data_IF_984692340339
#
_entry.id   IF_984692340339
#
_cell.length_a   1.000
_cell.length_b   1.000
_cell.length_c   1.000
_cell.angle_alpha   90.00
_cell.angle_beta   90.00
_cell.angle_gamma   90.00
#
_symmetry.space_group_name_H-M   'P 1'
#
loop_
_entity.id
_entity.type
_entity.pdbx_description
1 polymer ?
#
# COMPACT_ATOMS: atom_id res chain seq x y z
N UNK A 1 17.96 -4.31 16.25
CA UNK A 1 17.47 -5.26 16.63
C UNK A 1 15.85 -4.84 16.32
N UNK A 2 15.26 -5.81 15.55
CA UNK A 2 13.82 -6.06 15.43
C UNK A 2 13.25 -6.83 16.72
N UNK A 3 11.92 -6.31 17.79
CA UNK A 3 11.76 -6.82 18.61
C UNK A 3 10.10 -7.24 18.12
N UNK A 4 9.40 -8.04 19.00
CA UNK A 4 8.28 -8.62 18.67
C UNK A 4 6.94 -7.47 19.40
N UNK A 5 7.95 -5.93 19.47
CA UNK A 5 6.81 -5.19 19.67
C UNK A 5 7.08 -4.33 18.64
N UNK A 6 7.44 -4.24 17.69
CA UNK A 6 7.41 -3.39 16.21
C UNK A 6 6.65 -3.68 15.10
N UNK A 7 5.81 -2.53 15.19
CA UNK A 7 4.60 -2.85 14.31
C UNK A 7 5.09 -2.37 12.54
N UNK A 8 5.80 -1.34 13.02
CA UNK A 8 6.16 -0.49 11.58
C UNK A 8 6.85 0.72 11.76
N UNK A 9 8.42 0.52 10.80
CA UNK A 9 9.27 1.60 10.41
C UNK A 9 8.92 2.88 9.66
N UNK A 10 8.54 4.14 10.04
CA UNK A 10 7.97 5.15 8.63
C UNK A 10 9.24 5.72 8.61
N UNK A 11 9.88 5.82 7.32
CA UNK A 11 11.02 6.45 6.50
C UNK A 11 10.86 7.79 5.74
N UNK A 12 11.12 8.97 5.42
CA UNK A 12 10.71 9.75 4.84
C UNK A 12 11.54 9.72 3.34
N UNK A 13 10.54 10.03 2.43
CA UNK A 13 10.89 9.62 1.12
C UNK A 13 10.51 11.12 0.22
N UNK A 14 10.16 11.87 0.51
CA UNK A 14 9.58 12.97 -0.45
C UNK A 14 10.77 13.82 -1.17
N UNK A 15 10.49 14.64 -2.11
CA UNK A 15 11.75 15.52 -2.40
C UNK A 15 11.72 16.98 -1.61
N UNK A 16 10.68 17.26 -0.88
CA UNK A 16 10.34 18.65 -0.57
C UNK A 16 11.10 18.79 1.27
N UNK A 17 11.21 17.20 1.40
CA UNK A 17 11.85 17.09 2.93
C UNK A 17 10.53 17.36 4.06
N UNK A 18 9.08 17.79 2.70
CA UNK A 18 7.80 17.88 3.86
C UNK A 18 7.96 16.63 5.05
N UNK A 19 8.18 15.42 4.72
CA UNK A 19 7.75 14.48 5.42
C UNK A 19 9.12 13.96 6.47
N UNK A 20 9.89 14.71 6.41
CA UNK A 20 11.43 15.02 7.55
C UNK A 20 10.91 15.66 8.50
N UNK A 21 10.40 17.17 7.90
CA UNK A 21 9.72 18.08 8.70
C UNK A 21 8.56 17.58 9.41
N UNK A 22 7.95 17.22 9.10
CA UNK A 22 6.79 16.37 10.01
C UNK A 22 6.68 15.33 10.62
N UNK A 23 7.77 14.82 10.44
CA UNK A 23 8.48 13.46 11.71
C UNK A 23 9.41 14.52 12.64
N UNK A 24 9.91 15.66 12.43
CA UNK A 24 10.60 16.14 13.11
C UNK A 24 9.91 16.75 14.51
N UNK A 25 9.02 17.15 14.12
CA UNK A 25 7.25 17.97 14.95
C UNK A 25 7.46 17.07 16.24
N UNK A 26 7.75 18.41 17.28
CA UNK A 26 7.89 18.34 18.87
C UNK A 26 7.00 16.85 19.48
N UNK A 27 5.88 17.01 19.22
CA UNK A 27 5.01 15.67 19.44
C UNK A 27 4.82 14.74 19.01
N UNK A 28 5.79 14.45 17.60
CA UNK A 28 6.32 13.15 17.39
C UNK A 28 7.14 12.66 18.05
N UNK A 29 8.29 13.51 18.57
CA UNK A 29 9.50 13.22 19.04
C UNK A 29 9.70 11.76 20.31
N UNK A 30 8.08 11.20 20.58
CA UNK A 30 8.28 10.06 21.67
C UNK A 30 8.10 9.22 20.90
N UNK A 31 7.98 8.86 19.69
CA UNK A 31 8.00 7.94 18.67
C UNK A 31 9.06 8.14 17.62
N UNK A 32 9.88 9.78 17.12
CA UNK A 32 10.67 9.26 16.49
C UNK A 32 12.44 9.01 17.33
N UNK A 33 13.08 8.42 15.87
CA UNK A 33 14.45 8.29 16.26
C UNK A 33 14.93 8.89 15.07
N UNK A 34 16.07 9.61 15.88
CA UNK A 34 16.95 10.74 15.45
C UNK A 34 17.76 9.97 14.65
N UNK A 35 18.23 10.06 13.58
CA UNK A 35 19.72 9.73 12.49
C UNK A 35 20.39 9.29 13.51
N UNK A 36 21.12 7.85 13.02
CA UNK A 36 22.29 7.31 13.87
C UNK A 36 23.41 7.96 13.35
N UNK A 37 23.38 8.64 14.15
CA UNK A 37 25.18 9.04 13.68
C UNK A 37 26.32 8.73 13.52
N UNK A 38 26.76 7.97 12.56
CA UNK A 38 27.69 7.33 12.18
C UNK A 38 29.30 7.82 12.75
N UNK A 39 29.59 6.58 13.83
CA UNK A 39 30.63 7.67 14.29
C UNK A 39 31.73 8.67 13.82
N UNK A 40 31.51 9.47 14.18
CA UNK A 40 32.37 10.40 12.68
C UNK A 40 34.07 10.12 14.22
N UNK A 41 34.83 9.12 13.14
CA UNK A 41 36.08 9.09 13.58
C UNK A 41 36.43 10.44 13.70
N UNK A 42 36.94 11.42 14.55
CA UNK A 42 37.42 12.67 14.68
C UNK A 42 38.71 12.55 14.11
N UNK A 43 39.31 13.43 13.59
CA UNK A 43 40.62 13.23 12.72
C UNK A 43 41.49 12.52 13.80
N UNK A 44 42.22 12.21 14.76
CA UNK A 44 43.21 11.83 15.30
C UNK A 44 44.45 12.44 14.72
N UNK A 45 45.05 13.57 14.63
CA UNK A 45 46.12 14.10 14.17
C UNK A 45 47.23 12.91 14.69
N UNK A 46 48.06 12.21 13.44
CA UNK A 46 49.21 11.39 12.89
C UNK A 46 49.46 11.66 11.62
N UNK A 47 50.49 12.52 11.29
CA UNK A 47 51.18 12.67 9.94
C UNK A 47 51.59 11.47 9.52
N UNK A 48 52.16 11.29 7.66
CA UNK A 48 53.01 10.59 7.39
C UNK A 48 52.01 10.37 5.99
N UNK A 49 52.99 10.53 4.60
CA UNK A 49 53.10 10.43 3.36
C UNK A 49 51.93 9.89 2.53
N UNK A 50 51.90 10.26 1.30
CA UNK A 50 51.32 10.46 0.52
C UNK A 50 51.51 8.68 -0.47
N UNK A 51 50.76 8.10 -1.33
CA UNK A 51 51.05 7.40 -2.54
C UNK A 51 49.51 7.35 -3.41
N UNK A 52 49.83 7.64 -4.77
CA UNK A 52 48.38 7.58 -5.43
C UNK A 52 47.17 6.64 -5.60
N UNK A 53 46.12 6.87 -5.55
CA UNK A 53 44.75 6.71 -6.31
C UNK A 53 44.86 4.84 -6.76
N UNK A 54 43.69 4.51 -7.18
CA UNK A 54 43.30 3.20 -7.54
C UNK A 54 41.62 3.73 -7.33
N UNK A 55 41.10 4.63 -7.96
CA UNK A 55 39.15 4.81 -7.63
C UNK A 55 38.67 3.30 -8.90
N UNK A 56 38.18 2.60 -7.81
CA UNK A 56 36.93 2.07 -7.63
C UNK A 56 35.70 2.08 -6.70
N UNK A 57 34.55 2.78 -7.53
CA UNK A 57 33.43 3.25 -6.70
C UNK A 57 32.74 2.30 -6.87
N UNK A 58 32.82 0.92 -5.76
CA UNK A 58 31.67 0.35 -5.36
C UNK A 58 30.19 1.16 -4.71
N UNK A 59 29.67 1.92 -5.29
CA UNK A 59 28.29 2.07 -4.81
C UNK A 59 27.75 0.98 -4.46
N UNK A 60 27.98 0.66 -3.22
CA UNK A 60 26.86 -0.15 -2.62
C UNK A 60 25.69 0.66 -1.65
N UNK A 61 24.64 0.49 -2.33
CA UNK A 61 23.49 0.82 -1.88
C UNK A 61 23.01 0.22 -0.60
N UNK A 62 23.73 0.40 0.46
CA UNK A 62 23.46 -0.42 1.76
C UNK A 62 22.86 0.78 3.06
N UNK A 63 23.81 2.13 2.88
CA UNK A 63 24.08 2.68 3.82
C UNK A 63 22.91 4.29 3.74
N UNK A 64 22.22 3.99 3.08
CA UNK A 64 21.19 5.65 2.85
C UNK A 64 20.41 5.83 3.89
N UNK A 65 20.29 5.41 5.05
CA UNK A 65 18.93 5.22 5.97
C UNK A 65 19.39 6.04 7.06
N UNK A 66 20.78 5.80 7.48
CA UNK A 66 21.51 6.25 8.60
C UNK A 66 20.82 7.55 8.61
N UNK A 67 21.12 8.47 7.92
CA UNK A 67 21.15 10.09 8.19
C UNK A 67 19.57 10.34 7.95
N UNK A 68 18.08 9.77 7.92
CA UNK A 68 16.85 10.42 8.61
C UNK A 68 16.34 9.98 9.29
N UNK A 69 15.58 11.02 9.65
CA UNK A 69 14.72 10.90 11.13
C UNK A 69 13.70 9.61 10.91
N UNK A 70 13.19 9.03 11.62
CA UNK A 70 12.30 7.53 11.35
C UNK A 70 11.74 7.69 12.38
N UNK A 71 10.31 7.37 12.36
CA UNK A 71 9.29 6.90 12.77
C UNK A 71 8.39 5.76 13.41
N UNK A 72 8.76 5.08 14.77
CA UNK A 72 8.78 3.28 15.27
C UNK A 72 7.13 3.89 15.69
N UNK A 73 6.15 3.07 14.98
CA UNK A 73 5.03 2.30 15.72
C UNK A 73 5.13 0.95 16.70
N UNK A 74 4.85 0.90 17.71
CA UNK A 74 5.39 -0.40 18.60
C UNK A 74 4.04 -0.63 19.32
N UNK A 75 3.91 -1.77 19.66
CA UNK A 75 2.89 -2.04 20.78
C UNK A 75 2.77 -1.66 22.12
N UNK A 76 3.97 -1.66 22.65
CA UNK A 76 4.53 -1.17 23.88
C UNK A 76 5.10 0.50 24.50
N UNK A 77 5.37 0.88 23.57
CA UNK A 77 5.58 2.38 23.99
C UNK A 77 4.74 3.24 22.82
N UNK A 78 3.83 4.07 23.84
CA UNK A 78 3.10 5.11 23.72
C UNK A 78 1.84 4.38 22.81
N UNK A 79 1.25 4.13 23.54
CA UNK A 79 -0.18 3.05 22.75
C UNK A 79 -0.84 4.32 22.06
N UNK A 80 -1.68 3.88 20.67
CA UNK A 80 -2.55 5.02 20.37
C UNK A 80 -3.42 5.80 21.10
N UNK A 81 -3.66 6.70 20.97
CA UNK A 81 -5.16 7.78 21.44
C UNK A 81 -6.46 7.01 21.32
N UNK A 82 -6.66 6.89 20.30
CA UNK A 82 -7.91 6.24 20.21
C UNK A 82 -7.76 4.37 19.84
N UNK A 83 -7.83 4.10 20.96
CA UNK A 83 -7.59 2.50 20.81
C UNK A 83 -8.49 1.28 20.05
N UNK A 84 -10.00 2.23 19.82
CA UNK A 84 -10.73 1.54 18.96
C UNK A 84 -10.04 1.75 17.26
N UNK A 85 -9.52 2.83 17.00
CA UNK A 85 -9.32 3.23 15.34
C UNK A 85 -7.73 2.56 15.47
N UNK A 86 -6.57 2.81 15.89
CA UNK A 86 -5.31 2.47 15.78
C UNK A 86 -4.51 4.27 15.55
N UNK A 87 -3.41 4.02 15.33
CA UNK A 87 -2.69 5.45 15.27
C UNK A 87 -2.96 5.72 14.23
N UNK A 88 -3.45 7.29 14.96
CA UNK A 88 -4.14 8.02 13.91
C UNK A 88 -2.98 9.28 13.40
N UNK A 89 -3.24 9.52 11.87
CA UNK A 89 -2.34 10.75 11.20
C UNK A 89 -2.99 11.81 10.64
N UNK A 90 -2.09 12.91 11.16
CA UNK A 90 -3.16 14.31 10.54
C UNK A 90 -2.77 15.88 11.26
N UNK A 91 -3.53 16.26 11.04
CA UNK A 91 -2.97 18.15 11.42
C UNK A 91 -3.96 18.30 13.11
N UNK A 92 -3.90 17.57 13.64
CA UNK A 92 -4.38 17.71 15.27
C UNK A 92 -4.01 16.80 16.23
N UNK A 93 -3.38 17.93 17.09
CA UNK A 93 -2.46 17.29 17.89
C UNK A 93 -3.75 16.88 18.98
N UNK A 94 -4.83 17.17 19.36
CA UNK A 94 -5.32 16.19 20.33
C UNK A 94 -6.09 15.08 20.13
N UNK A 95 -6.18 14.56 18.27
CA UNK A 95 -6.71 13.27 18.04
C UNK A 95 -5.49 12.49 17.56
N UNK A 96 -4.74 13.13 16.86
CA UNK A 96 -3.42 12.32 16.18
C UNK A 96 -2.18 11.95 17.05
N UNK A 97 -2.19 10.97 16.91
CA UNK A 97 -0.39 10.47 17.05
C UNK A 97 0.52 10.53 16.60
N UNK A 98 0.48 10.98 15.62
CA UNK A 98 1.08 11.30 14.50
C UNK A 98 1.01 12.68 13.57
N UNK A 99 1.71 13.68 13.79
CA UNK A 99 1.57 15.06 13.39
C UNK A 99 2.20 14.51 11.77
N UNK A 100 1.52 15.07 11.22
CA UNK A 100 1.91 15.37 9.15
C UNK A 100 2.46 16.93 9.09
N UNK A 101 1.74 17.49 9.43
CA UNK A 101 2.01 19.05 9.64
C UNK A 101 0.84 20.04 10.74
N UNK A 102 1.16 21.01 10.59
CA UNK A 102 1.07 22.16 11.17
C UNK A 102 -0.73 22.25 11.10
N UNK A 103 -1.77 22.65 11.93
CA UNK A 103 -2.76 22.92 11.89
C UNK A 103 -3.47 23.72 10.50
N UNK A 104 -4.47 23.19 9.77
CA UNK A 104 -4.83 23.76 8.64
C UNK A 104 -3.60 23.83 7.10
N UNK A 105 -2.79 22.98 7.57
CA UNK A 105 -1.70 22.56 6.70
C UNK A 105 -2.51 22.09 4.72
N UNK A 106 -2.23 23.01 3.78
CA UNK A 106 -3.50 22.66 2.85
C UNK A 106 -3.06 21.20 2.41
N UNK A 107 -4.62 20.59 2.21
CA UNK A 107 -4.55 18.69 1.99
C UNK A 107 -4.56 17.85 2.99
N UNK A 108 -4.14 18.41 4.07
CA UNK A 108 -4.15 17.33 5.19
C UNK A 108 -5.13 17.73 5.86
N UNK A 109 -6.21 16.56 6.32
CA UNK A 109 -7.21 16.66 7.06
C UNK A 109 -6.91 16.40 8.58
N UNK A 110 -7.36 17.06 9.14
CA UNK A 110 -7.05 16.64 10.70
C UNK A 110 -6.89 15.72 11.30
N UNK A 111 -7.63 14.35 10.77
CA UNK A 111 -7.41 13.16 10.94
C UNK A 111 -7.45 12.86 9.42
N UNK A 112 -6.28 11.90 9.15
CA UNK A 112 -6.40 11.90 7.93
C UNK A 112 -6.51 10.25 8.04
N UNK A 113 -5.50 9.63 7.94
CA UNK A 113 -5.80 8.40 8.28
C UNK A 113 -5.49 7.53 9.55
N UNK A 114 -6.06 6.33 9.93
CA UNK A 114 -5.35 5.41 10.87
C UNK A 114 -4.39 4.07 10.03
N UNK A 115 -3.64 3.70 10.91
CA UNK A 115 -2.90 3.21 11.11
C UNK A 115 -2.95 1.62 11.84
N UNK A 116 -3.72 0.40 11.52
CA UNK A 116 -4.48 -0.33 12.70
C UNK A 116 -4.46 -1.61 12.29
N UNK A 117 -4.53 -2.62 12.93
CA UNK A 117 -4.89 -4.33 12.17
C UNK A 117 -6.24 -4.87 12.20
N UNK A 118 -6.38 -5.25 11.05
CA UNK A 118 -7.79 -6.28 10.58
C UNK A 118 -7.69 -7.10 10.80
N UNK A 119 -9.09 -8.13 10.80
CA UNK A 119 -9.32 -9.05 10.55
C UNK A 119 -10.13 -9.98 9.76
N UNK A 120 -10.65 -9.06 8.74
CA UNK A 120 -11.31 -9.36 7.64
C UNK A 120 -10.38 -10.68 7.00
N UNK A 121 -11.19 -11.70 6.97
CA UNK A 121 -11.02 -12.92 6.66
C UNK A 121 -9.89 -13.96 7.25
N UNK A 122 -10.03 -13.79 8.92
CA UNK A 122 -9.07 -14.53 9.67
C UNK A 122 -7.50 -14.19 9.55
N UNK A 123 -6.75 -12.95 9.14
CA UNK A 123 -5.51 -13.18 8.60
C UNK A 123 -5.32 -11.61 9.56
N UNK A 124 -4.70 -11.41 10.46
CA UNK A 124 -4.17 -10.56 11.00
C UNK A 124 -3.34 -9.26 10.17
N UNK A 125 -4.38 -8.59 9.25
CA UNK A 125 -3.57 -7.56 8.03
C UNK A 125 -3.32 -6.34 9.04
N UNK A 126 -1.95 -5.20 8.81
CA UNK A 126 -1.81 -4.34 9.12
C UNK A 126 -2.30 -3.31 7.88
N UNK A 127 -3.29 -2.33 8.49
CA UNK A 127 -4.11 -1.98 6.64
C UNK A 127 -3.88 -0.15 7.46
N UNK A 128 -3.99 0.24 6.34
CA UNK A 128 -4.54 1.97 6.59
C UNK A 128 -5.18 2.34 5.89
N UNK A 129 -6.55 2.96 6.95
CA UNK A 129 -7.98 3.12 6.41
C UNK A 129 -7.67 4.75 6.38
N UNK A 130 -7.58 5.25 5.37
CA UNK A 130 -8.14 6.44 5.05
C UNK A 130 -9.57 7.20 5.50
N UNK A 131 -9.39 8.12 6.23
CA UNK A 131 -11.02 8.81 6.40
C UNK A 131 -10.58 10.57 6.23
N UNK A 132 -9.79 10.92 4.99
CA UNK A 132 -9.27 11.88 4.71
C UNK A 132 -10.13 12.87 3.61
N UNK A 133 -10.60 14.09 3.53
CA UNK A 133 -10.93 14.71 2.25
C UNK A 133 -10.79 14.91 1.16
N UNK A 134 -9.34 14.58 1.00
CA UNK A 134 -8.87 14.59 -0.23
C UNK A 134 -7.88 13.61 -0.65
N UNK A 135 -7.69 12.19 -0.37
CA UNK A 135 -7.61 10.77 -0.66
C UNK A 135 -5.94 10.89 -0.09
N UNK A 136 -6.00 9.65 0.22
CA UNK A 136 -4.52 8.92 0.12
C UNK A 136 -3.99 7.98 -0.72
N UNK A 137 -2.88 8.10 -1.49
CA UNK A 137 -2.49 6.62 -2.60
C UNK A 137 -1.44 6.01 -1.87
N UNK A 138 -1.19 4.72 -1.61
CA UNK A 138 -0.36 3.61 -1.50
C UNK A 138 0.20 3.27 -2.73
N UNK A 139 1.39 3.24 -2.70
CA UNK A 139 2.49 2.74 -3.55
C UNK A 139 3.23 1.83 -3.39
N UNK A 140 2.79 0.61 -4.62
CA UNK A 140 3.28 -0.83 -4.29
C UNK A 140 4.20 -1.43 -5.13
N UNK A 141 5.64 -1.38 -4.80
CA UNK A 141 6.72 -1.52 -5.86
C UNK A 141 6.73 -0.25 -7.07
N UNK A 142 5.89 1.00 -6.86
CA UNK A 142 5.80 1.64 -7.95
C UNK A 142 4.55 1.77 -8.81
N UNK A 143 3.92 0.97 -8.44
CA UNK A 143 2.17 0.89 -8.71
C UNK A 143 1.40 1.72 -7.54
N UNK A 144 -0.07 1.75 -8.67
CA UNK A 144 -1.04 2.42 -7.92
C UNK A 144 -0.70 3.78 -7.78
N UNK A 145 0.49 4.38 -8.26
CA UNK A 145 0.71 5.87 -7.92
C UNK A 145 -0.24 6.74 -7.87
N UNK A 146 -1.22 6.51 -9.48
CA UNK A 146 -2.28 7.37 -9.27
C UNK A 146 -3.53 7.43 -8.76
N UNK A 147 -3.78 6.41 -7.70
CA UNK A 147 -4.79 5.76 -7.46
C UNK A 147 -4.79 6.61 -5.99
N UNK A 148 -5.69 7.75 -5.94
CA UNK A 148 -6.00 8.67 -4.58
C UNK A 148 -7.00 8.50 -4.63
N UNK A 149 -7.06 7.82 -3.41
CA UNK A 149 -8.63 7.16 -2.45
C UNK A 149 -9.07 8.18 -1.48
N UNK A 150 -10.62 8.20 -1.30
CA UNK A 150 -10.73 8.88 -0.08
C UNK A 150 -11.63 7.67 0.87
N UNK A 151 -11.55 7.95 1.99
CA UNK A 151 -12.63 6.72 2.59
C UNK A 151 -12.26 5.34 1.95
N UNK A 152 -10.72 4.76 2.02
CA UNK A 152 -10.37 3.75 1.47
C UNK A 152 -9.65 3.27 2.43
N UNK A 153 -9.63 1.56 2.08
CA UNK A 153 -8.44 0.85 3.00
C UNK A 153 -7.59 -0.25 2.21
N UNK A 154 -6.22 0.27 2.55
CA UNK A 154 -5.30 -0.37 1.76
C UNK A 154 -4.50 -0.84 2.63
N UNK A 155 -4.10 -2.21 2.80
CA UNK A 155 -3.47 -3.27 3.02
C UNK A 155 -2.38 -3.37 2.93
N UNK A 156 -0.72 -3.11 4.43
CA UNK A 156 0.32 -2.82 3.65
C UNK A 156 0.98 -3.68 3.78
N UNK A 157 0.34 -5.08 4.46
CA UNK A 157 1.19 -6.31 4.26
C UNK A 157 0.20 -7.00 3.86
N UNK A 158 0.51 -6.76 2.36
CA UNK A 158 0.14 -7.71 1.26
C UNK A 158 0.58 -8.51 1.29
N UNK A 159 0.60 -10.13 1.16
CA UNK A 159 0.94 -11.34 0.69
C UNK A 159 1.72 -11.34 -0.55
N UNK A 160 2.81 -11.30 -0.81
CA UNK A 160 3.83 -11.83 -2.16
C UNK A 160 4.36 -13.31 -2.03
N UNK A 161 4.40 -13.48 -3.18
CA UNK A 161 5.12 -14.57 -3.65
C UNK A 161 6.53 -15.11 -3.04
N UNK A 162 7.19 -14.06 -4.07
CA UNK A 162 8.86 -13.89 -3.44
C UNK A 162 9.16 -12.18 -3.31
N UNK A 163 9.84 -12.34 -2.37
CA UNK A 163 9.98 -11.17 -1.72
C UNK A 163 9.37 -10.34 -0.69
N UNK A 164 9.26 -8.87 -0.91
CA UNK A 164 8.19 -8.00 -0.18
C UNK A 164 7.54 -6.93 -1.15
N UNK A 165 6.95 -6.10 -0.55
CA UNK A 165 6.46 -4.95 -1.51
C UNK A 165 7.05 -4.17 -0.82
N UNK A 166 8.07 -3.21 -1.90
CA UNK A 166 8.25 -1.65 -1.31
C UNK A 166 7.26 -0.94 -1.49
N UNK A 167 6.62 -0.46 -0.14
CA UNK A 167 5.10 0.38 -0.08
C UNK A 167 5.75 2.09 0.35
N UNK A 168 5.53 2.76 -0.45
CA UNK A 168 5.55 4.55 0.01
C UNK A 168 3.74 5.13 0.11
N UNK A 169 3.80 5.67 1.29
CA UNK A 169 2.44 6.11 1.45
C UNK A 169 2.75 7.62 0.80
N UNK A 170 1.64 7.73 0.03
CA UNK A 170 1.52 9.42 -0.54
C UNK A 170 0.53 10.20 0.07
N UNK A 171 0.42 11.34 0.92
CA UNK A 171 -0.43 11.84 1.34
C UNK A 171 -0.62 13.61 0.43
N UNK A 172 -0.76 14.12 -0.36
CA UNK A 172 -0.69 15.08 -1.21
C UNK A 172 1.21 15.49 -1.62
N UNK A 173 2.01 15.78 -0.84
CA UNK A 173 3.35 16.41 -1.37
C UNK A 173 4.12 15.72 -0.22
N UNK A 174 3.29 15.07 1.00
CA UNK A 174 4.18 14.26 1.72
C UNK A 174 4.27 12.74 1.17
N UNK A 175 5.45 12.08 1.35
CA UNK A 175 5.78 11.00 0.83
C UNK A 175 6.49 10.11 2.04
N UNK A 176 6.38 8.94 2.15
CA UNK A 176 7.15 8.23 3.10
C UNK A 176 6.47 6.77 2.99
N UNK A 177 8.44 6.00 2.95
CA UNK A 177 8.16 4.61 3.06
C UNK A 177 7.64 4.21 4.32
N UNK A 178 6.95 2.67 4.33
CA UNK A 178 6.88 1.54 5.32
C UNK A 178 7.43 0.84 5.00
N UNK A 179 8.59 0.26 6.64
CA UNK A 179 9.39 -0.99 6.91
C UNK A 179 8.46 -1.65 7.56
N UNK A 180 7.97 -2.88 7.13
CA UNK A 180 7.69 -3.95 8.27
C UNK A 180 8.79 -4.95 8.41
N UNK A 181 9.22 -5.05 9.83
CA UNK A 181 9.71 -5.82 10.60
C UNK A 181 9.59 -7.09 10.10
N UNK A 182 10.09 -8.45 9.84
CA UNK A 182 10.23 -9.48 9.19
C UNK A 182 9.73 -10.49 9.97
N UNK A 183 9.70 -10.46 11.38
CA UNK A 183 9.38 -10.99 12.53
C UNK A 183 9.60 -12.71 12.37
N UNK A 184 10.37 -13.21 11.57
CA UNK A 184 10.50 -14.19 11.26
C UNK A 184 11.09 -14.94 13.01
N UNK A 185 11.70 -14.60 13.71
CA UNK A 185 12.32 -14.99 14.95
C UNK A 185 11.16 -14.86 15.95
N UNK A 186 10.36 -13.81 15.71
CA UNK A 186 9.36 -13.67 17.31
C UNK A 186 7.78 -13.31 16.80
N UNK A 187 7.27 -14.34 15.38
CA UNK A 187 5.90 -14.48 15.18
C UNK A 187 5.46 -14.64 15.99
N UNK A 188 5.60 -15.84 16.97
CA UNK A 188 4.43 -16.13 18.18
C UNK A 188 4.48 -14.91 18.99
N UNK A 189 5.49 -14.35 19.34
CA UNK A 189 5.02 -13.11 19.99
C UNK A 189 4.20 -11.79 19.60
N UNK A 190 4.71 -11.21 18.85
CA UNK A 190 4.06 -10.60 17.61
C UNK A 190 2.83 -10.85 17.54
N UNK A 191 2.78 -12.34 16.96
CA UNK A 191 1.02 -12.76 16.78
C UNK A 191 -0.19 -12.01 17.90
N UNK A 192 0.35 -12.64 19.14
CA UNK A 192 0.19 -12.73 20.77
C UNK A 192 -0.37 -10.91 21.04
N UNK A 193 0.61 -9.92 20.78
CA UNK A 193 0.42 -8.68 20.70
C UNK A 193 -0.56 -8.24 19.51
N UNK A 194 -0.50 -8.37 18.48
CA UNK A 194 -1.66 -8.43 17.50
C UNK A 194 -2.93 -8.47 17.95
N UNK A 195 -3.53 -10.06 18.42
CA UNK A 195 -4.21 -10.08 19.52
C UNK A 195 -4.78 -9.38 20.56
N UNK A 196 -3.45 -9.33 21.31
CA UNK A 196 -4.11 -8.50 22.63
C UNK A 196 -4.20 -6.86 22.30
N UNK A 197 -3.64 -6.37 21.33
CA UNK A 197 -4.34 -4.53 20.61
C UNK A 197 -5.39 -4.66 20.16
N UNK A 198 -5.92 -6.10 19.16
CA UNK A 198 -6.92 -6.09 18.50
C UNK A 198 -8.19 -6.21 19.96
N UNK A 199 -8.27 -6.77 20.56
CA UNK A 199 -8.98 -6.94 21.88
C UNK A 199 -9.10 -6.06 23.12
N UNK A 200 -7.82 -5.68 23.06
CA UNK A 200 -7.99 -4.16 23.61
C UNK A 200 -8.74 -3.05 22.98
N UNK A 201 -8.90 -3.16 21.57
CA UNK A 201 -9.63 -1.83 20.70
C UNK A 201 -10.99 -2.62 20.51
N UNK A 202 -11.51 -3.69 21.09
CA UNK A 202 -12.78 -4.02 21.02
C UNK A 202 -13.79 -4.14 22.50
N UNK A 203 -12.56 -3.80 23.59
CA UNK A 203 -13.12 -3.92 25.09
C UNK A 203 -12.72 -2.63 25.36
N UNK A 204 -12.48 -1.65 24.47
CA UNK A 204 -12.30 -0.28 24.61
C UNK A 204 -13.59 0.64 24.52
N UNK A 205 -14.20 1.32 25.67
CA UNK A 205 -14.94 2.01 25.95
C UNK A 205 -15.00 2.83 24.26
N UNK A 206 -15.92 2.91 23.38
CA UNK A 206 -15.87 4.04 22.73
C UNK A 206 -15.63 5.51 22.77
N UNK A 207 -14.72 6.37 22.80
CA UNK A 207 -15.31 8.12 23.23
C UNK A 207 -16.80 8.58 23.16
N UNK A 208 -17.16 8.51 23.62
CA UNK A 208 -19.16 9.19 23.63
C UNK A 208 -18.57 10.02 22.81
N UNK A 209 -19.33 9.98 21.28
CA UNK A 209 -19.67 10.23 20.02
C UNK A 209 -19.21 9.62 18.71
N UNK A 210 -18.72 8.31 18.53
CA UNK A 210 -18.61 7.80 17.26
C UNK A 210 -18.60 6.15 17.20
N UNK A 211 -20.12 5.92 16.79
CA UNK A 211 -20.30 4.45 16.54
C UNK A 211 -20.93 4.87 14.69
N UNK A 212 -19.05 4.79 14.25
CA UNK A 212 -19.30 5.17 12.84
C UNK A 212 -19.20 2.87 12.57
N UNK A 213 -20.03 2.25 12.44
CA UNK A 213 -20.69 1.17 12.26
C UNK A 213 -20.31 0.90 10.45
N UNK A 214 -18.72 1.01 9.88
CA UNK A 214 -18.35 1.01 8.27
C UNK A 214 -18.45 -0.47 8.07
N UNK A 215 -19.63 -1.08 8.44
CA UNK A 215 -20.21 -2.24 7.63
C UNK A 215 -20.12 -2.18 5.81
N UNK A 216 -18.69 -1.95 5.53
CA UNK A 216 -18.49 -2.85 3.85
C UNK A 216 -18.57 -3.95 3.62
N UNK A 217 -19.34 -4.77 4.17
CA UNK A 217 -20.06 -5.92 3.52
C UNK A 217 -20.63 -5.73 2.05
N UNK A 218 -19.71 -5.26 1.15
CA UNK A 218 -19.88 -5.32 -0.50
C UNK A 218 -20.27 -6.64 -1.12
N UNK A 219 -21.60 -7.47 -0.80
CA UNK A 219 -22.18 -8.33 -1.21
C UNK A 219 -22.92 -7.42 -2.39
N UNK A 220 -22.78 -7.19 -3.59
CA UNK A 220 -22.97 -5.72 -4.61
C UNK A 220 -22.90 -6.09 -5.90
N UNK A 221 -23.94 -7.34 -5.89
CA UNK A 221 -24.57 -7.95 -7.88
C UNK A 221 -23.70 -7.06 -8.88
N UNK A 222 -22.82 -7.15 -9.42
CA UNK A 222 -21.92 -6.66 -10.17
C UNK A 222 -22.75 -6.30 -11.76
N UNK A 223 -23.54 -5.22 -11.67
CA UNK A 223 -23.80 -4.43 -13.28
C UNK A 223 -23.98 -2.72 -12.55
N UNK A 224 -23.97 -2.65 -12.09
CA UNK A 224 -23.59 -0.99 -11.70
C UNK A 224 -22.68 -0.47 -11.87
N UNK A 225 -22.64 0.70 -12.66
CA UNK A 225 -21.12 1.82 -12.78
C UNK A 225 -20.58 2.14 -11.28
N UNK A 226 -19.89 1.45 -10.83
CA UNK A 226 -18.56 2.01 -9.62
C UNK A 226 -18.20 3.58 -9.91
N UNK A 227 -18.27 4.45 -9.52
CA UNK A 227 -17.73 5.57 -9.23
C UNK A 227 -16.29 5.28 -9.17
N UNK A 228 -15.53 6.43 -9.73
CA UNK A 228 -13.94 5.84 -9.55
C UNK A 228 -13.38 5.55 -7.98
N UNK A 229 -13.97 6.44 -7.11
CA UNK A 229 -13.56 6.47 -6.00
C UNK A 229 -13.70 4.85 -5.08
N UNK A 230 -14.68 4.06 -5.68
CA UNK A 230 -15.72 2.55 -5.12
C UNK A 230 -14.80 1.54 -6.12
N UNK A 231 -14.42 1.82 -7.10
CA UNK A 231 -13.41 0.85 -7.95
C UNK A 231 -12.51 -0.02 -7.10
N UNK A 232 -12.55 -1.37 -6.83
CA UNK A 232 -11.00 -2.45 -6.17
C UNK A 232 -10.00 -1.60 -6.89
N UNK A 233 -8.61 -1.27 -6.51
CA UNK A 233 -7.70 -1.45 -7.02
C UNK A 233 -6.91 -2.66 -6.90
N UNK A 234 -5.61 -3.25 -7.90
CA UNK A 234 -5.32 -4.36 -8.55
C UNK A 234 -3.88 -3.52 -9.04
N UNK A 235 -2.77 -4.70 -7.99
CA UNK A 235 -1.63 -4.68 -8.54
C UNK A 235 -1.21 -5.54 -9.23
N UNK A 236 -0.15 -5.81 -10.01
CA UNK A 236 0.61 -6.75 -10.51
C UNK A 236 1.66 -7.43 -9.97
N UNK A 237 1.79 -8.81 -10.00
CA UNK A 237 2.89 -9.65 -8.88
C UNK A 237 3.70 -10.10 -9.98
N UNK A 238 3.25 -11.37 -10.68
CA UNK A 238 4.31 -12.09 -11.44
C UNK A 238 3.23 -12.36 -12.99
N UNK A 239 4.28 -12.68 -14.00
CA UNK A 239 3.37 -13.31 -14.98
C UNK A 239 3.44 -14.78 -15.09
N UNK A 240 1.97 -15.47 -14.61
CA UNK A 240 1.80 -17.11 -15.05
C UNK A 240 1.94 -17.47 -15.75
N UNK A 241 1.81 -17.11 -17.03
CA UNK A 241 1.90 -17.61 -18.32
C UNK A 241 1.96 -16.43 -19.56
N UNK A 242 1.81 -17.00 -20.89
CA UNK A 242 1.63 -16.27 -22.33
C UNK A 242 0.97 -17.38 -22.99
N UNK A 243 0.40 -16.79 -23.74
CA UNK A 243 -0.42 -17.43 -24.85
C UNK A 243 -0.49 -16.81 -26.46
N UNK A 244 -1.07 -17.07 -27.29
CA UNK A 244 -1.11 -16.65 -28.45
C UNK A 244 -1.82 -15.64 -28.90
N UNK A 245 -3.24 -15.43 -28.15
CA UNK A 245 -3.90 -14.63 -27.57
C UNK A 245 -3.80 -13.50 -26.22
N UNK A 246 -2.87 -13.41 -25.50
CA UNK A 246 -2.99 -12.60 -24.48
C UNK A 246 -2.06 -13.05 -23.83
N UNK A 247 -1.59 -12.84 -22.53
CA UNK A 247 -0.56 -12.86 -21.42
C UNK A 247 -1.65 -13.15 -19.97
N UNK A 248 -1.36 -13.82 -19.23
CA UNK A 248 -2.15 -13.86 -18.21
C UNK A 248 -0.88 -13.75 -17.12
N UNK A 249 -1.17 -12.76 -15.74
CA UNK A 249 -0.73 -12.35 -14.68
C UNK A 249 -1.50 -12.28 -13.50
N UNK A 250 -0.62 -12.73 -12.50
CA UNK A 250 -0.86 -12.68 -10.57
C UNK A 250 -1.36 -11.66 -10.70
N UNK A 251 -2.46 -11.20 -10.11
CA UNK A 251 -2.39 -9.61 -9.56
C UNK A 251 -3.64 -9.94 -8.11
N UNK A 252 -3.64 -8.39 -7.14
CA UNK A 252 -3.61 -8.82 -6.07
C UNK A 252 -4.41 -7.49 -6.08
N UNK A 253 -6.07 -7.75 -5.02
CA UNK A 253 -7.13 -6.23 -4.51
C UNK A 253 -6.21 -5.72 -3.58
N UNK A 254 -6.22 -4.59 -3.57
CA UNK A 254 -5.20 -4.13 -2.78
C UNK A 254 -5.80 -3.71 -1.28
N UNK A 255 -7.35 -4.03 -1.22
CA UNK A 255 -8.14 -3.55 -0.16
C UNK A 255 -8.68 -4.81 0.57
N UNK A 256 -8.66 -6.16 -0.15
CA UNK A 256 -9.32 -7.62 0.58
C UNK A 256 -8.07 -8.26 -0.17
N UNK A 257 -6.49 -8.19 -0.24
CA UNK A 257 -5.85 -9.06 -0.59
C UNK A 257 -6.24 -10.38 -1.25
N UNK A 258 -7.51 -10.32 -2.05
CA UNK A 258 -7.53 -11.74 -2.71
C UNK A 258 -6.96 -11.85 -4.04
N UNK A 259 -6.40 -12.63 -4.47
CA UNK A 259 -6.03 -13.15 -5.35
C UNK A 259 -5.76 -14.12 -6.26
N UNK A 260 -5.75 -12.76 -7.73
CA UNK A 260 -6.98 -13.26 -8.85
C UNK A 260 -5.94 -13.47 -10.14
N UNK A 261 -5.82 -14.15 -10.86
CA UNK A 261 -5.04 -14.29 -12.49
C UNK A 261 -6.31 -13.18 -13.33
N UNK A 262 -5.25 -12.19 -13.99
CA UNK A 262 -5.61 -11.26 -14.54
C UNK A 262 -4.78 -11.67 -16.13
N UNK A 263 -5.83 -11.51 -17.27
CA UNK A 263 -5.79 -11.99 -18.12
C UNK A 263 -5.95 -10.68 -19.21
N UNK A 264 -4.72 -10.23 -20.22
CA UNK A 264 -4.73 -9.21 -21.02
C UNK A 264 -4.55 -9.29 -22.50
N UNK A 265 -5.23 -9.40 -23.13
CA UNK A 265 -5.49 -9.60 -24.80
C UNK A 265 -4.75 -8.67 -25.44
N UNK A 266 -4.29 -9.36 -26.23
CA UNK A 266 -3.07 -8.51 -27.37
C UNK A 266 -3.58 -7.90 -28.49
N UNK A 267 -3.79 -6.56 -28.72
CA UNK A 267 -4.06 -5.73 -29.75
C UNK A 267 -3.54 -6.14 -30.92
N UNK A 268 -4.28 -7.07 -31.72
CA UNK A 268 -3.84 -6.89 -33.51
C UNK A 268 -3.31 -5.24 -33.83
N UNK A 269 -1.83 -5.55 -35.01
CA UNK A 269 -1.62 -4.30 -35.57
C UNK A 269 -2.53 -3.98 -36.99
N UNK A 270 -3.44 -2.95 -36.76
CA UNK A 270 -4.47 -2.42 -37.41
C UNK A 270 -4.00 -1.87 -38.59
N UNK A 271 -5.25 -1.95 -39.32
CA UNK A 271 -4.58 -1.92 -40.78
C UNK A 271 -4.94 -0.01 -40.66
N UNK A 272 -4.26 0.94 -41.57
CA UNK A 272 -4.33 2.14 -42.41
C UNK A 272 -5.56 2.41 -42.62
N UNK A 273 -6.42 1.72 -42.92
CA UNK A 273 -7.84 1.69 -43.73
C UNK A 273 -8.53 1.98 -42.54
N UNK A 274 -9.69 3.23 -42.78
CA UNK A 274 -10.44 3.45 -41.60
C UNK A 274 -11.80 2.53 -41.55
N UNK A 275 -12.01 1.95 -42.57
CA UNK A 275 -13.19 1.09 -42.61
C UNK A 275 -12.64 -0.34 -42.45
N UNK A 276 -11.53 -0.71 -42.85
CA UNK A 276 -10.65 -2.28 -42.40
C UNK A 276 -10.76 -2.37 -41.37
N UNK A 277 -9.92 -1.15 -40.58
CA UNK A 277 -9.87 -0.94 -39.44
C UNK A 277 -10.95 -0.76 -38.11
N UNK A 278 -11.97 -0.31 -38.61
CA UNK A 278 -13.39 -0.59 -38.03
C UNK A 278 -13.81 -2.21 -37.87
N UNK A 279 -13.19 -2.79 -39.27
CA UNK A 279 -14.22 -3.92 -38.99
C UNK A 279 -13.27 -5.09 -38.41
N UNK A 280 -12.13 -5.20 -38.78
CA UNK A 280 -11.08 -5.74 -37.70
C UNK A 280 -10.96 -5.60 -36.51
N UNK A 281 -11.55 -4.62 -35.94
CA UNK A 281 -11.62 -4.00 -34.38
C UNK A 281 -12.81 -4.76 -33.62
N UNK A 282 -13.94 -4.45 -34.39
CA UNK A 282 -14.97 -5.13 -34.04
C UNK A 282 -15.29 -6.99 -34.20
N UNK A 283 -14.07 -7.57 -35.44
CA UNK A 283 -13.80 -8.71 -34.78
C UNK A 283 -13.43 -8.92 -33.94
N UNK A 284 -12.43 -8.91 -33.97
CA UNK A 284 -11.60 -8.49 -32.35
C UNK A 284 -12.43 -8.67 -31.23
N UNK A 285 -13.25 -7.78 -31.03
CA UNK A 285 -14.04 -7.72 -29.82
C UNK A 285 -14.84 -8.57 -29.49
N UNK A 286 -15.48 -9.27 -30.73
CA UNK A 286 -16.44 -10.15 -30.63
C UNK A 286 -15.75 -11.22 -30.39
N UNK A 287 -14.49 -11.60 -30.83
CA UNK A 287 -13.65 -13.04 -30.38
C UNK A 287 -13.43 -12.63 -29.01
N UNK A 288 -13.70 -11.48 -28.32
CA UNK A 288 -12.97 -11.49 -26.63
C UNK A 288 -14.44 -11.85 -25.86
N UNK A 289 -15.01 -11.39 -26.49
CA UNK A 289 -16.89 -11.56 -25.58
C UNK A 289 -17.34 -13.12 -26.16
N UNK A 290 -16.81 -13.66 -26.96
CA UNK A 290 -17.28 -15.13 -27.05
C UNK A 290 -16.05 -15.59 -25.97
N UNK A 291 -15.02 -15.81 -26.50
CA UNK A 291 -14.13 -16.63 -24.99
C UNK A 291 -14.70 -16.18 -23.95
N UNK A 292 -15.37 -14.86 -23.08
CA UNK A 292 -15.59 -14.41 -21.94
C UNK A 292 -17.05 -14.83 -21.89
N UNK A 293 -17.55 -15.00 -22.72
CA UNK A 293 -19.18 -15.84 -22.52
C UNK A 293 -18.85 -17.36 -22.86
N UNK A 294 -18.08 -18.18 -22.93
CA UNK A 294 -17.92 -19.27 -23.39
C UNK A 294 -17.03 -19.43 -21.51
N UNK A 295 -16.36 -18.82 -21.35
CA UNK A 295 -15.85 -18.89 -19.51
C UNK A 295 -17.05 -18.30 -18.47
N UNK A 296 -18.02 -17.54 -19.30
CA UNK A 296 -19.20 -18.18 -17.99
C UNK A 296 -19.94 -18.73 -17.81
N UNK A 297 -20.52 -19.50 -19.19
CA UNK A 297 -21.54 -20.15 -19.15
C UNK A 297 -20.89 -21.64 -18.83
N UNK A 298 -19.56 -21.92 -18.91
CA UNK A 298 -19.19 -23.43 -18.30
C UNK A 298 -18.28 -23.10 -16.49
N UNK A 299 -19.05 -22.40 -15.22
CA UNK A 299 -18.56 -22.29 -14.39
C UNK A 299 -18.03 -24.03 -13.88
N UNK A 300 -17.24 -24.10 -13.89
CA UNK A 300 -16.10 -24.97 -12.77
C UNK A 300 -16.43 -24.77 -11.51
N UNK A 301 -16.82 -25.56 -10.37
CA UNK A 301 -17.06 -25.30 -9.06
C UNK A 301 -15.86 -24.86 -8.59
N UNK A 302 -14.60 -24.43 -8.74
CA UNK A 302 -13.09 -24.46 -8.91
C UNK A 302 -12.55 -22.83 -9.15
N UNK A 303 -13.91 -22.72 -10.23
CA UNK A 303 -13.08 -20.61 -10.78
C UNK A 303 -14.36 -20.52 -11.12
N UNK A 304 -14.34 -19.00 -9.93
CA UNK A 304 -15.19 -17.75 -9.91
C UNK A 304 -14.36 -17.02 -11.08
N UNK A 305 -15.37 -16.13 -12.15
CA UNK A 305 -14.75 -15.68 -12.87
C UNK A 305 -15.49 -13.98 -12.48
N UNK A 306 -14.29 -13.31 -12.73
CA UNK A 306 -15.15 -11.99 -12.20
C UNK A 306 -14.45 -10.77 -13.51
N UNK A 307 -15.74 -11.01 -14.29
CA UNK A 307 -15.20 -9.92 -15.73
C UNK A 307 -15.30 -8.57 -15.54
N UNK A 308 -14.09 -7.94 -15.14
CA UNK A 308 -14.65 -6.17 -15.05
C UNK A 308 -13.24 -6.06 -15.87
N UNK A 309 -13.31 -4.84 -16.81
CA UNK A 309 -12.93 -3.61 -17.83
C UNK A 309 -12.00 -2.86 -16.68
N UNK A 310 -10.63 -3.11 -16.83
CA UNK A 310 -9.85 -2.38 -15.80
C UNK A 310 -9.61 -1.39 -17.17
N UNK A 311 -9.88 -0.24 -17.30
CA UNK A 311 -9.61 0.73 -17.81
C UNK A 311 -10.49 1.92 -18.22
N UNK A 312 -10.63 3.51 -18.20
CA UNK A 312 -11.93 4.32 -18.88
C UNK A 312 -11.56 4.12 -19.81
N UNK A 313 -10.76 4.42 -21.14
CA UNK A 313 -10.80 3.91 -22.34
C UNK A 313 -10.33 2.41 -22.79
N UNK A 314 -10.71 1.19 -22.22
CA UNK A 314 -10.19 0.31 -22.74
C UNK A 314 -11.42 -0.37 -21.97
N UNK A 315 -12.20 -0.92 -22.15
CA UNK A 315 -12.96 -1.35 -21.43
C UNK A 315 -13.38 -3.34 -21.56
N UNK A 316 -12.74 -3.40 -22.53
CA UNK A 316 -13.00 -4.85 -23.46
C UNK A 316 -12.00 -5.89 -23.33
N UNK A 317 -10.45 -5.35 -22.53
CA UNK A 317 -9.71 -5.94 -22.90
C UNK A 317 -8.61 -7.34 -22.10
N UNK A 318 -9.75 -6.99 -20.25
CA UNK A 318 -9.35 -7.27 -19.45
C UNK A 318 -10.13 -8.13 -18.65
N UNK A 319 -9.55 -9.43 -18.07
CA UNK A 319 -10.81 -10.29 -17.23
C UNK A 319 -10.14 -10.39 -16.03
N UNK A 320 -10.84 -11.23 -14.85
CA UNK A 320 -10.08 -11.19 -13.48
C UNK A 320 -10.53 -12.68 -13.54
N UNK A 321 -9.96 -13.89 -13.00
CA UNK A 321 -9.99 -14.99 -12.56
C UNK A 321 -9.91 -15.02 -10.75
N UNK A 322 -10.65 -15.86 -10.12
CA UNK A 322 -9.92 -16.20 -8.58
C UNK A 322 -10.75 -17.77 -8.37
N UNK A 323 -9.75 -18.79 -8.40
CA UNK A 323 -10.01 -19.79 -7.74
C UNK A 323 -11.28 -19.78 -6.54
#
# INVERSE_FOLDING_TARGET
>A
MEGPDLIATLIPSDDDDLARNAFRHEDNQKRCLPPTRGIDEGPATSSREATPACAQSIVDDYGTHEHKHRLRLTFNKEPPKDPTKGYAFGTDKQKCDVLLGSRGARGTSRVHFHITFDLIGGKRRLVLTDCSTHGTAVIYNGQAREEVRHHFTWILNLAKGEGEWKIVVHVRRLKFKVELASHETYKAEYNENVEKFLNHSRTADPPLGVLSINSYLTTVIPSQSLTPGQRPIYIHEEELGRGSFGRVDRVVNVSTGAIYAHKEFYEPKWEKDAEHRKHQQEKWRNQIRREIRIMMEHPYVSITTQVRGIDNNRCERNILFRS
#
